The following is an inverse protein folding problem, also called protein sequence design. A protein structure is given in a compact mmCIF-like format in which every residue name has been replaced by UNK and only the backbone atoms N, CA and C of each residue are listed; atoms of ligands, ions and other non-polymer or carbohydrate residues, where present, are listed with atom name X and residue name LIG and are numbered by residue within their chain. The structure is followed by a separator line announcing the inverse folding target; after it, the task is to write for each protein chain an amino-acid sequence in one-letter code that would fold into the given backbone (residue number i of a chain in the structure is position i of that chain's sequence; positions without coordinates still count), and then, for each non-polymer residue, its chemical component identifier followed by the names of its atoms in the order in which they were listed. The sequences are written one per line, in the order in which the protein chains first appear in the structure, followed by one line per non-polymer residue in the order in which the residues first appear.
data_IF_020508387857
#
_entry.id   IF_020508387857
#
_cell.length_a   1.000
_cell.length_b   1.000
_cell.length_c   1.000
_cell.angle_alpha   90.00
_cell.angle_beta   90.00
_cell.angle_gamma   90.00
#
_symmetry.space_group_name_H-M   'P 1'
#
loop_
_entity.id
_entity.type
_entity.pdbx_description
1 polymer ?
#
# COMPACT_ATOMS: atom_id res chain seq x y z
N UNK A 1 12.53 -9.40 11.59
CA UNK A 1 11.03 -8.90 12.39
C UNK A 1 12.03 -8.86 14.38
N UNK A 2 11.40 -7.65 14.13
CA UNK A 2 11.67 -7.19 15.65
C UNK A 2 11.35 -7.37 17.05
N UNK A 3 12.08 -7.99 17.82
CA UNK A 3 11.32 -9.11 18.90
C UNK A 3 10.65 -8.08 19.83
N UNK A 4 10.75 -6.90 19.34
CA UNK A 4 9.89 -5.88 20.08
C UNK A 4 7.97 -6.14 20.39
N UNK A 5 7.24 -6.13 21.69
CA UNK A 5 6.16 -6.30 22.11
C UNK A 5 5.15 -5.51 21.02
N UNK A 6 3.72 -5.97 20.16
CA UNK A 6 3.14 -5.20 19.87
C UNK A 6 2.40 -3.97 20.52
N UNK A 7 2.20 -3.14 20.10
CA UNK A 7 1.93 -1.93 20.34
C UNK A 7 0.25 -1.95 20.22
N UNK A 8 -0.36 -2.14 19.02
CA UNK A 8 -1.48 -2.01 18.66
C UNK A 8 -1.74 -3.65 18.20
N UNK A 9 -2.96 -4.31 18.60
CA UNK A 9 -3.19 -5.72 18.23
C UNK A 9 -4.55 -5.80 18.34
N UNK A 10 -5.29 -5.99 16.70
CA UNK A 10 -6.50 -6.18 16.12
C UNK A 10 -6.67 -8.18 16.51
N UNK A 11 -7.69 -8.11 17.13
CA UNK A 11 -8.28 -9.90 17.17
C UNK A 11 -9.13 -9.79 16.33
N UNK A 12 -9.84 -10.50 15.49
CA UNK A 12 -11.14 -10.67 14.84
C UNK A 12 -11.89 -9.56 14.39
N UNK A 13 -11.38 -8.68 14.45
CA UNK A 13 -12.46 -7.50 14.38
C UNK A 13 -12.98 -7.38 12.94
N UNK A 14 -14.37 -7.00 13.34
CA UNK A 14 -15.21 -7.18 12.48
C UNK A 14 -16.30 -5.82 12.09
N UNK A 15 -17.02 -5.34 11.34
CA UNK A 15 -17.31 -3.68 11.81
C UNK A 15 -18.70 -4.47 10.45
N UNK A 16 -19.94 -4.27 11.02
CA UNK A 16 -20.90 -4.33 10.07
C UNK A 16 -22.12 -2.76 10.00
N UNK A 17 -22.42 -2.51 8.84
CA UNK A 17 -23.49 -1.35 8.88
C UNK A 17 -24.85 -1.98 7.88
N UNK A 18 -25.99 -2.00 8.52
CA UNK A 18 -27.49 -2.52 7.57
C UNK A 18 -27.02 -3.77 7.10
N UNK A 19 -26.44 -4.46 7.59
CA UNK A 19 -26.17 -5.65 7.02
C UNK A 19 -25.42 -5.88 5.83
N UNK A 20 -24.35 -4.72 5.70
CA UNK A 20 -23.46 -4.84 4.84
C UNK A 20 -21.98 -4.53 5.87
N UNK A 21 -21.04 -5.91 5.34
CA UNK A 21 -19.77 -5.73 6.09
C UNK A 21 -18.61 -5.49 5.23
N UNK A 22 -18.29 -4.35 6.47
CA UNK A 22 -17.23 -3.33 5.85
C UNK A 22 -15.74 -3.63 6.33
N UNK A 23 -16.24 -4.51 7.40
CA UNK A 23 -14.54 -5.35 7.74
C UNK A 23 -15.22 -7.16 7.92
N UNK A 24 -14.82 -7.79 7.61
CA UNK A 24 -15.14 -9.30 7.59
C UNK A 24 -14.64 -9.78 8.90
N UNK A 25 -13.29 -9.88 9.04
CA UNK A 25 -12.05 -11.01 9.78
C UNK A 25 -10.88 -9.89 9.79
N UNK A 26 -10.26 -8.94 10.56
CA UNK A 26 -9.04 -8.30 10.66
C UNK A 26 -8.21 -8.91 11.66
N UNK A 27 -7.48 -9.52 11.65
CA UNK A 27 -5.88 -9.56 12.76
C UNK A 27 -4.82 -8.98 12.63
N UNK A 28 -4.17 -8.40 12.94
CA UNK A 28 -3.27 -7.51 12.87
C UNK A 28 -2.35 -7.48 14.27
N UNK A 29 -0.77 -7.27 14.29
CA UNK A 29 -0.14 -6.97 15.02
C UNK A 29 0.52 -5.86 14.33
N UNK A 30 0.74 -4.43 15.12
CA UNK A 30 1.69 -3.59 14.91
C UNK A 30 2.67 -3.21 16.00
N UNK A 31 4.23 -2.95 15.78
CA UNK A 31 5.01 -3.08 16.47
C UNK A 31 5.52 -1.74 16.67
N UNK A 32 5.89 -1.44 17.96
CA UNK A 32 6.52 -0.29 18.88
C UNK A 32 7.41 0.39 17.42
N UNK A 33 6.65 1.89 16.95
CA UNK A 33 7.79 2.71 16.24
C UNK A 33 7.81 2.40 14.57
N UNK A 34 6.80 0.93 14.51
CA UNK A 34 6.36 0.87 12.83
C UNK A 34 5.49 1.29 12.08
N UNK A 35 5.71 2.07 10.99
CA UNK A 35 4.72 2.53 9.62
C UNK A 35 4.24 1.90 9.20
N UNK A 36 3.18 1.53 9.59
CA UNK A 36 2.22 0.37 8.60
C UNK A 36 1.22 1.05 7.81
N UNK A 37 1.15 1.01 6.74
CA UNK A 37 -0.02 1.44 5.76
C UNK A 37 -0.97 0.12 5.32
N UNK A 38 -2.07 0.78 5.28
CA UNK A 38 -3.67 0.24 4.58
C UNK A 38 -3.82 0.35 4.12
N UNK A 39 -3.75 -0.31 2.74
CA UNK A 39 -3.32 -0.22 0.96
C UNK A 39 -4.92 -0.54 0.63
N UNK A 40 -5.55 -0.18 -0.34
CA UNK A 40 -6.69 -1.04 -1.25
C UNK A 40 -7.69 0.15 -1.63
N UNK A 41 -8.72 -0.74 -2.41
CA UNK A 41 -9.86 0.47 -2.97
C UNK A 41 -10.30 1.05 -2.23
N UNK A 42 -11.29 2.18 -2.77
CA UNK A 42 -12.00 2.78 -1.79
C UNK A 42 -13.25 1.97 -1.49
N UNK A 43 -13.38 2.47 -0.28
CA UNK A 43 -14.80 1.13 0.43
C UNK A 43 -13.80 -0.06 0.81
N UNK A 44 -12.88 -0.73 0.52
CA UNK A 44 -12.89 -1.77 0.83
C UNK A 44 -11.95 -1.93 2.99
N UNK A 45 -12.60 -1.08 3.53
CA UNK A 45 -12.80 -0.80 5.01
C UNK A 45 -11.64 -0.17 5.56
N UNK A 46 -10.87 0.26 5.05
CA UNK A 46 -9.46 0.91 5.82
C UNK A 46 -10.15 1.69 6.59
N UNK A 47 -10.53 2.95 6.19
CA UNK A 47 -11.21 4.35 7.16
C UNK A 47 -11.73 3.90 7.96
N UNK A 48 -12.98 2.84 8.02
CA UNK A 48 -13.28 2.13 8.89
C UNK A 48 -12.45 1.19 9.88
N UNK A 49 -11.54 0.93 9.43
CA UNK A 49 -10.60 0.06 10.39
C UNK A 49 -9.91 1.05 11.52
N UNK A 50 -9.30 2.01 10.36
CA UNK A 50 -8.66 3.74 11.34
C UNK A 50 -9.92 4.13 12.44
N UNK A 51 -11.15 4.27 12.47
CA UNK A 51 -12.27 5.14 12.72
C UNK A 51 -12.50 3.84 14.31
N UNK A 52 -12.41 2.75 14.12
CA UNK A 52 -12.62 1.91 14.99
C UNK A 52 -11.90 1.70 16.01
N UNK A 53 -9.82 2.01 15.76
CA UNK A 53 -8.76 2.27 16.39
C UNK A 53 -9.05 3.48 17.11
N UNK A 54 -9.70 4.39 16.67
CA UNK A 54 -9.52 5.24 17.38
C UNK A 54 -10.90 5.91 18.18
N UNK A 55 -12.04 4.80 18.16
CA UNK A 55 -12.85 5.01 19.06
C UNK A 55 -14.31 5.86 18.12
N UNK A 56 -13.69 6.23 17.09
CA UNK A 56 -14.98 7.09 16.29
C UNK A 56 -15.92 5.92 15.67
N UNK A 57 -15.62 4.63 15.49
CA UNK A 57 -16.39 3.75 15.29
C UNK A 57 -16.77 2.55 16.00
N UNK A 58 -17.74 1.94 16.36
CA UNK A 58 -17.61 0.81 17.51
C UNK A 58 -17.50 -0.48 16.98
N UNK A 59 -16.25 -1.78 16.97
CA UNK A 59 -16.66 -2.71 15.87
C UNK A 59 -17.78 -3.23 16.57
N UNK A 60 -18.40 -4.19 15.51
CA UNK A 60 -19.92 -5.25 15.94
C UNK A 60 -18.95 -6.85 16.35
N UNK A 61 -17.77 -6.93 16.00
CA UNK A 61 -17.37 -7.88 17.32
C UNK A 61 -15.85 -7.96 16.94
N UNK A 62 -15.08 -8.45 18.10
CA UNK A 62 -13.73 -8.70 18.41
C UNK A 62 -13.01 -7.52 19.23
N UNK A 63 -11.63 -7.13 19.17
CA UNK A 63 -11.09 -6.43 20.08
C UNK A 63 -10.18 -5.21 19.72
N UNK A 64 -10.24 -4.51 20.68
CA UNK A 64 -8.54 -4.01 20.09
C UNK A 64 -8.09 -3.47 21.43
N UNK A 65 -6.60 -4.02 21.30
CA UNK A 65 -5.36 -3.86 22.57
C UNK A 65 -4.51 -2.78 21.56
N UNK A 66 -4.56 -1.57 23.27
CA UNK A 66 -2.93 -0.46 22.61
C UNK A 66 -1.97 -1.29 24.00
N UNK A 67 -1.03 -2.02 23.70
CA UNK A 67 -0.30 -2.70 24.68
C UNK A 67 -1.15 -3.77 25.59
N UNK A 68 -0.85 -3.21 26.42
CA UNK A 68 -1.75 -4.32 27.11
C UNK A 68 -3.36 -3.60 27.57
N UNK A 69 -3.86 -2.77 27.17
CA UNK A 69 -5.15 -1.77 27.64
C UNK A 69 -5.90 -2.58 26.46
N UNK A 70 -7.17 -3.08 26.69
CA UNK A 70 -7.81 -3.06 25.64
C UNK A 70 -8.55 -1.67 25.98
N UNK A 71 -8.84 -1.35 24.67
CA UNK A 71 -9.13 -0.12 23.79
C UNK A 71 -10.51 0.19 23.04
N UNK A 72 -10.79 -0.87 22.71
CA UNK A 72 -12.73 -1.05 22.28
C UNK A 72 -13.73 -0.44 22.76
N UNK A 73 -13.97 -0.87 24.42
CA UNK A 73 -14.92 -0.19 24.87
C UNK A 73 -14.46 1.12 25.41
N UNK A 74 -13.23 2.22 25.37
CA UNK A 74 -13.21 3.46 25.43
C UNK A 74 -13.66 4.35 24.95
N UNK A 75 -14.26 5.52 25.26
CA UNK A 75 -14.12 6.91 24.14
C UNK A 75 -13.24 7.03 23.48
N UNK A 76 -13.08 7.90 22.71
CA UNK A 76 -11.59 8.25 21.78
C UNK A 76 -10.51 8.79 22.87
N UNK A 77 -11.17 9.83 23.56
CA UNK A 77 -10.12 10.60 24.35
C UNK A 77 -9.35 10.12 25.53
N UNK A 78 -9.89 9.03 25.57
CA UNK A 78 -9.17 7.99 26.92
C UNK A 78 -8.47 6.60 25.87
N UNK A 79 -8.26 6.38 24.85
CA UNK A 79 -7.28 5.54 24.02
C UNK A 79 -5.89 5.97 23.90
N UNK A 80 -5.69 6.85 24.29
CA UNK A 80 -3.90 7.47 24.16
C UNK A 80 -3.50 7.24 21.97
N UNK A 81 -4.38 7.13 21.72
CA UNK A 81 -4.33 7.78 20.19
C UNK A 81 -4.33 9.06 19.35
N UNK A 82 -3.97 9.21 18.61
CA UNK A 82 -4.01 10.55 17.62
C UNK A 82 -4.54 10.46 16.77
N UNK A 83 -5.56 11.21 16.17
CA UNK A 83 -5.96 11.08 14.88
C UNK A 83 -5.93 12.50 13.85
N UNK A 84 -6.01 11.82 12.81
CA UNK A 84 -5.37 13.47 11.39
C UNK A 84 -6.65 12.82 10.54
N UNK A 85 -7.61 13.78 10.70
CA UNK A 85 -8.35 13.15 9.33
C UNK A 85 -7.97 13.89 7.63
N UNK A 86 -8.73 13.00 6.66
CA UNK A 86 -8.58 13.57 5.82
C UNK A 86 -8.46 15.24 4.86
N UNK A 87 -9.33 15.83 5.87
CA UNK A 87 -9.53 17.40 5.85
C UNK A 87 -9.28 18.60 6.31
N UNK A 88 -7.78 17.68 7.23
CA UNK A 88 -7.53 18.18 8.81
C UNK A 88 -7.95 18.71 9.88
N UNK A 89 -9.66 18.49 9.37
CA UNK A 89 -10.20 19.35 10.09
C UNK A 89 -9.90 20.51 11.50
N UNK A 90 -8.99 21.68 10.47
CA UNK A 90 -8.61 22.84 11.42
C UNK A 90 -9.82 24.13 11.57
N UNK A 91 -9.31 24.54 12.74
CA UNK A 91 -10.23 25.17 13.82
C UNK A 91 -9.89 26.87 12.55
N UNK A 92 -10.56 26.88 11.43
CA UNK A 92 -10.34 28.07 10.70
C UNK A 92 -9.88 29.55 10.73
N UNK A 93 -11.16 29.65 12.19
CA UNK A 93 -11.11 31.10 12.45
C UNK A 93 -10.10 31.35 13.59
N UNK A 94 -8.90 30.03 14.13
CA UNK A 94 -8.30 30.05 15.22
C UNK A 94 -6.41 30.64 14.63
N UNK A 95 -5.87 30.65 15.17
CA UNK A 95 -4.29 30.79 14.63
C UNK A 95 -3.93 29.27 14.39
N UNK A 96 -2.71 29.05 13.96
CA UNK A 96 -1.48 27.91 13.85
C UNK A 96 -1.28 27.80 15.46
N UNK A 97 -0.88 28.34 16.40
CA UNK A 97 -0.62 28.10 17.80
C UNK A 97 -1.89 28.18 18.98
N UNK A 98 -2.98 28.66 17.91
CA UNK A 98 -4.60 28.08 19.21
C UNK A 98 -4.91 26.47 18.33
N UNK A 99 -4.99 26.06 17.19
CA UNK A 99 -5.38 25.18 16.68
C UNK A 99 -4.54 23.92 17.79
N UNK A 100 -2.92 24.22 17.50
CA UNK A 100 -2.09 23.20 18.28
C UNK A 100 -2.71 23.19 20.17
N UNK A 101 -2.78 24.18 20.43
CA UNK A 101 -2.77 24.69 22.04
C UNK A 101 -4.06 24.06 22.83
N UNK A 102 -5.45 24.00 21.28
CA UNK A 102 -6.50 23.58 21.83
C UNK A 102 -7.10 22.36 22.46
N UNK A 103 -6.19 21.00 22.13
CA UNK A 103 -6.28 19.50 22.90
C UNK A 103 -5.78 19.91 24.28
N UNK A 104 -4.78 20.73 24.46
CA UNK A 104 -4.25 20.82 26.08
C UNK A 104 -4.93 21.68 26.61
N UNK A 105 -5.90 22.73 26.25
CA UNK A 105 -6.36 23.26 27.27
C UNK A 105 -7.93 23.00 27.61
N UNK A 106 -8.16 22.03 26.64
CA UNK A 106 -9.63 21.44 27.18
C UNK A 106 -9.02 20.24 27.93
N UNK A 107 -8.01 19.76 28.13
CA UNK A 107 -6.91 19.02 29.04
C UNK A 107 -6.95 19.62 30.44
N UNK A 108 -7.02 21.12 30.54
CA UNK A 108 -6.83 21.79 31.55
C UNK A 108 -5.10 22.27 32.13
N UNK A 109 -4.65 21.76 31.39
CA UNK A 109 -2.88 21.86 30.96
C UNK A 109 -2.72 23.40 31.56
N UNK A 110 -1.45 23.44 32.31
CA UNK A 110 -1.26 24.91 32.27
C UNK A 110 -0.93 25.69 31.58
N UNK A 111 -1.23 27.48 31.76
CA UNK A 111 -0.89 27.67 30.12
C UNK A 111 0.64 28.30 29.79
N UNK A 112 1.58 27.56 30.70
CA UNK A 112 2.62 27.42 30.80
C UNK A 112 3.55 26.39 30.30
N UNK A 113 2.58 25.13 30.54
CA UNK A 113 3.11 24.01 30.11
C UNK A 113 2.42 24.15 28.32
N UNK A 114 1.24 24.24 28.21
CA UNK A 114 0.59 24.62 26.83
C UNK A 114 2.07 25.71 25.49
N UNK A 115 2.53 26.38 26.46
CA UNK A 115 3.22 27.39 25.81
C UNK A 115 4.34 26.61 25.11
N UNK A 116 5.27 25.96 26.20
CA UNK A 116 6.53 25.32 25.89
C UNK A 116 6.17 23.74 24.71
N UNK A 117 5.17 23.15 25.45
CA UNK A 117 4.37 21.93 24.38
C UNK A 117 4.66 22.66 23.02
N UNK A 118 3.82 23.49 22.99
CA UNK A 118 3.57 24.32 21.51
C UNK A 118 4.53 24.79 20.65
N UNK A 119 5.50 24.95 21.43
CA UNK A 119 6.94 26.07 20.67
C UNK A 119 7.82 24.74 20.49
N UNK A 120 7.72 23.54 21.29
CA UNK A 120 8.52 22.17 20.85
C UNK A 120 8.11 21.68 19.43
N UNK A 121 6.78 21.35 19.80
CA UNK A 121 6.11 20.84 18.03
C UNK A 121 6.25 21.92 17.10
N UNK A 122 6.03 22.80 17.22
CA UNK A 122 5.99 24.18 15.67
C UNK A 122 7.42 24.02 15.64
N UNK A 123 8.29 23.72 17.00
CA UNK A 123 9.82 24.27 16.22
C UNK A 123 10.10 22.32 15.34
N UNK A 124 9.59 21.02 15.91
CA UNK A 124 10.07 20.43 15.53
C UNK A 124 9.25 20.25 13.59
N UNK A 125 8.06 20.83 13.66
CA UNK A 125 7.44 21.02 12.46
C UNK A 125 7.52 21.93 11.41
N UNK A 126 8.80 22.77 11.69
CA UNK A 126 8.88 24.32 11.31
C UNK A 126 7.60 24.89 10.97
N UNK A 127 6.86 25.27 11.92
CA UNK A 127 5.66 26.06 12.29
C UNK A 127 6.16 27.20 12.56
N UNK A 128 6.80 27.72 13.31
CA UNK A 128 7.38 29.00 14.02
C UNK A 128 7.34 30.08 13.59
N UNK A 129 6.85 30.20 12.04
CA UNK A 129 7.26 31.37 11.19
C UNK A 129 5.90 31.67 10.86
N UNK A 130 4.81 30.81 10.99
CA UNK A 130 3.52 31.17 10.49
C UNK A 130 2.64 30.70 11.94
N UNK A 131 2.81 30.46 13.33
CA UNK A 131 2.27 30.29 14.53
C UNK A 131 0.75 31.28 14.91
N UNK A 132 1.38 32.94 14.47
CA UNK A 132 0.55 33.49 14.75
C UNK A 132 -0.10 34.27 13.91
N UNK A 133 -0.58 33.20 12.19
CA UNK A 133 -1.46 33.34 11.17
C UNK A 133 -2.67 32.45 11.60
N UNK A 134 -3.60 32.70 10.96
CA UNK A 134 -4.96 32.30 10.84
C UNK A 134 -4.76 30.86 10.29
N UNK A 135 -5.57 29.94 10.05
CA UNK A 135 -5.59 29.22 9.72
C UNK A 135 -6.02 29.16 8.34
N UNK A 136 -7.32 29.88 7.99
CA UNK A 136 -7.91 30.30 6.82
C UNK A 136 -6.39 30.88 6.03
N UNK A 137 -5.16 31.39 6.41
CA UNK A 137 -4.46 31.97 5.32
C UNK A 137 -3.18 30.89 5.09
N UNK A 138 -3.01 29.80 5.85
CA UNK A 138 -2.13 28.71 5.75
C UNK A 138 -1.92 28.61 4.18
N UNK A 139 -1.33 28.07 3.98
CA UNK A 139 -0.85 26.89 2.78
C UNK A 139 -1.05 25.73 3.12
N UNK A 140 -1.87 24.86 1.94
CA UNK A 140 -1.76 23.39 2.37
C UNK A 140 -0.64 22.47 2.78
N UNK A 141 0.61 22.94 2.87
CA UNK A 141 1.81 22.14 3.55
C UNK A 141 2.05 22.73 5.12
N UNK A 142 1.36 24.08 5.59
CA UNK A 142 1.87 24.34 6.74
C UNK A 142 0.35 24.13 7.13
N UNK A 143 -0.87 24.00 6.75
CA UNK A 143 -2.28 23.45 7.17
C UNK A 143 -1.96 21.27 7.64
N UNK A 144 -1.34 20.89 7.09
CA UNK A 144 -1.02 19.50 7.07
C UNK A 144 0.00 19.18 8.71
N UNK A 145 1.18 20.48 8.71
CA UNK A 145 2.05 20.31 9.87
C UNK A 145 1.15 20.92 11.12
N UNK A 146 0.63 21.74 11.19
CA UNK A 146 -0.46 22.33 11.93
C UNK A 146 -1.16 21.29 12.38
N UNK A 147 -2.09 20.29 11.40
CA UNK A 147 -3.02 19.07 12.08
C UNK A 147 -2.01 17.88 12.30
N UNK A 148 -0.83 18.07 12.02
CA UNK A 148 0.02 16.81 12.60
C UNK A 148 0.45 17.50 14.19
N UNK A 149 0.90 18.49 14.39
CA UNK A 149 1.06 18.97 14.95
C UNK A 149 0.16 19.00 16.31
N UNK A 150 -1.14 19.32 16.13
CA UNK A 150 -2.27 19.61 17.18
C UNK A 150 -2.46 17.86 17.60
N UNK A 151 -1.82 17.16 16.70
CA UNK A 151 -2.00 15.64 17.42
C UNK A 151 -0.90 15.25 18.05
N UNK A 152 0.23 16.12 17.50
CA UNK A 152 1.33 15.41 18.32
C UNK A 152 1.37 16.31 19.89
N UNK A 153 1.08 17.29 19.80
CA UNK A 153 1.17 18.00 20.92
C UNK A 153 0.65 17.50 22.24
N UNK A 154 -0.44 16.60 22.39
CA UNK A 154 -1.10 15.84 22.88
C UNK A 154 -0.58 14.57 23.33
N UNK A 155 0.57 13.84 23.12
CA UNK A 155 1.93 12.83 23.20
C UNK A 155 1.16 11.83 22.75
N UNK A 156 0.40 11.37 21.64
CA UNK A 156 -0.39 10.14 21.11
C UNK A 156 0.60 8.74 21.56
N UNK A 157 0.89 7.64 21.96
CA UNK A 157 1.32 6.37 21.56
C UNK A 157 1.47 5.99 20.39
N UNK A 158 0.47 5.99 19.34
CA UNK A 158 0.10 5.67 17.88
C UNK A 158 -0.57 7.18 17.47
N UNK A 159 -0.09 7.48 15.89
CA UNK A 159 -0.54 8.42 15.03
C UNK A 159 -1.05 7.41 13.70
N UNK A 160 -2.73 8.25 13.80
CA UNK A 160 -3.59 7.43 13.13
C UNK A 160 -3.73 8.22 11.83
N UNK A 161 -3.83 8.02 10.76
CA UNK A 161 -3.64 9.01 9.76
C UNK A 161 -4.49 8.48 8.49
N UNK A 162 -5.28 9.28 7.56
CA UNK A 162 -6.67 9.31 7.08
C UNK A 162 -6.73 10.07 5.96
N UNK A 163 -5.70 9.45 4.83
CA UNK A 163 -5.60 9.98 3.22
C UNK A 163 -5.03 11.58 3.76
N UNK A 164 -3.96 11.23 4.35
CA UNK A 164 -3.85 12.88 4.45
C UNK A 164 -2.95 13.93 3.69
N UNK A 165 -2.64 12.46 2.13
CA UNK A 165 -1.93 13.04 0.93
C UNK A 165 -3.14 13.50 0.12
N UNK A 166 -4.30 13.05 0.10
CA UNK A 166 -5.22 13.00 -0.85
C UNK A 166 -5.49 14.43 -1.95
N UNK A 167 -5.34 15.45 -0.83
CA UNK A 167 -5.71 17.03 -1.47
C UNK A 167 -4.71 17.67 -1.82
N UNK A 168 -3.23 16.84 -2.07
CA UNK A 168 -2.20 17.45 -2.53
C UNK A 168 -2.14 17.12 -3.76
N UNK A 169 -1.24 18.11 -5.11
CA UNK A 169 -0.84 17.89 -6.40
C UNK A 169 0.23 17.09 -6.30
N UNK A 170 0.44 16.60 -7.58
CA UNK A 170 1.57 15.30 -8.07
C UNK A 170 2.70 15.39 -7.34
N UNK A 171 3.24 16.80 -7.43
CA UNK A 171 4.63 17.18 -7.26
C UNK A 171 5.29 17.41 -5.95
N UNK A 172 3.67 18.13 -5.39
CA UNK A 172 3.90 18.35 -3.38
C UNK A 172 3.60 17.64 -3.04
N UNK A 173 2.95 16.13 -3.29
CA UNK A 173 2.73 14.84 -2.88
C UNK A 173 3.83 14.38 -2.75
N UNK A 174 4.84 13.70 -3.56
CA UNK A 174 6.09 13.07 -3.14
C UNK A 174 7.15 13.97 -2.35
N UNK A 175 7.01 15.42 -2.32
CA UNK A 175 7.89 16.05 -1.22
C UNK A 175 7.29 15.72 0.15
N UNK A 176 5.77 16.00 0.38
CA UNK A 176 5.13 15.66 1.80
C UNK A 176 5.61 13.79 2.07
N UNK A 177 5.20 13.51 1.53
CA UNK A 177 5.98 11.64 1.60
C UNK A 177 7.24 11.67 2.07
N UNK A 178 8.30 12.37 1.32
CA UNK A 178 9.32 12.22 2.37
C UNK A 178 9.80 13.20 3.57
N UNK A 179 8.79 13.83 3.88
CA UNK A 179 8.75 14.65 5.19
C UNK A 179 8.06 13.70 5.75
N UNK A 180 6.71 13.24 6.03
CA UNK A 180 6.09 12.71 6.65
C UNK A 180 6.74 11.23 7.23
N UNK A 181 7.81 10.83 6.39
CA UNK A 181 9.10 9.58 6.46
C UNK A 181 10.08 10.12 7.56
N UNK A 182 10.37 11.43 7.36
CA UNK A 182 11.49 11.46 8.31
C UNK A 182 11.04 11.88 9.61
N UNK A 183 9.73 12.68 9.68
CA UNK A 183 9.30 13.04 10.86
C UNK A 183 8.73 11.54 11.51
N UNK A 184 8.40 10.63 10.98
CA UNK A 184 7.69 9.31 11.65
C UNK A 184 9.60 8.75 12.16
N UNK A 185 10.46 9.04 11.54
CA UNK A 185 12.11 8.16 11.81
C UNK A 185 12.17 9.95 13.39
N UNK A 186 12.28 10.74 12.60
CA UNK A 186 13.09 11.54 14.20
C UNK A 186 11.50 11.71 15.63
N UNK A 187 10.28 11.17 15.54
CA UNK A 187 9.74 10.69 16.27
C UNK A 187 9.84 9.47 16.98
N UNK A 188 10.81 8.63 16.27
CA UNK A 188 9.99 7.06 16.44
C UNK A 188 8.40 6.63 16.81
N UNK A 189 7.58 7.05 16.61
CA UNK A 189 6.45 7.07 16.69
C UNK A 189 5.43 5.81 16.10
N UNK A 190 5.04 5.09 16.20
CA UNK A 190 4.09 4.12 16.02
C UNK A 190 2.93 5.18 14.66
N UNK A 191 2.64 4.51 13.33
CA UNK A 191 2.15 5.19 12.86
C UNK A 191 0.86 3.91 11.75
N UNK A 192 -0.47 4.54 12.08
CA UNK A 192 -0.93 3.43 11.32
C UNK A 192 -1.57 4.59 10.35
N UNK A 193 -1.24 4.39 8.31
CA UNK A 193 -1.42 5.32 7.29
C UNK A 193 -2.16 4.58 6.74
N UNK A 194 -3.92 5.14 6.38
CA UNK A 194 -4.49 4.91 5.07
C UNK A 194 -4.18 5.55 3.99
N UNK A 195 -4.28 4.87 2.79
CA UNK A 195 -4.91 5.29 1.29
C UNK A 195 -4.67 4.45 0.41
N UNK A 196 -4.94 4.68 -0.55
CA UNK A 196 -5.44 3.84 -1.97
C UNK A 196 -4.49 4.35 -3.08
N UNK A 197 -3.45 5.16 -2.55
CA UNK A 197 -2.10 5.22 -3.80
C UNK A 197 -1.10 4.36 -3.76
N UNK A 198 -0.95 3.21 -3.90
CA UNK A 198 0.58 2.35 -3.93
C UNK A 198 1.56 2.65 -3.93
N UNK A 199 2.03 4.13 -4.03
CA UNK A 199 3.48 4.97 -4.29
C UNK A 199 3.76 5.38 -2.83
N UNK A 200 2.52 5.69 -2.61
CA UNK A 200 2.63 6.20 -0.89
C UNK A 200 3.28 4.54 0.02
N UNK A 201 2.18 3.62 0.13
CA UNK A 201 2.15 2.75 0.35
C UNK A 201 3.75 2.16 0.84
N UNK A 202 3.82 1.97 -0.52
CA UNK A 202 5.22 0.86 -1.17
C UNK A 202 6.54 2.09 -0.93
N UNK A 203 6.28 3.15 -0.96
CA UNK A 203 7.65 4.03 -0.75
C UNK A 203 7.74 4.48 1.30
N UNK A 204 7.04 4.57 1.65
CA UNK A 204 6.51 5.08 3.24
C UNK A 204 6.55 3.52 4.40
N UNK A 205 5.83 2.93 3.99
CA UNK A 205 5.41 1.61 4.87
C UNK A 205 6.63 0.65 5.29
N UNK A 206 6.74 0.77 6.56
CA UNK A 206 7.71 -0.83 6.71
C UNK A 206 6.89 -2.24 6.43
N UNK A 207 5.32 -2.23 6.81
CA UNK A 207 4.79 -3.16 6.03
C UNK A 207 3.50 -2.89 5.82
N UNK A 208 2.74 -2.79 4.84
CA UNK A 208 1.71 -2.52 4.27
C UNK A 208 0.54 -4.10 4.50
N UNK A 209 -0.39 -3.38 4.63
CA UNK A 209 -1.62 -4.41 4.91
C UNK A 209 -2.51 -3.72 3.71
N UNK A 210 -2.86 -5.17 2.60
CA UNK A 210 -3.30 -5.14 1.67
C UNK A 210 -5.13 -5.48 1.72
N UNK A 211 -5.87 -4.68 2.10
CA UNK A 211 -7.52 -4.82 1.65
C UNK A 211 -8.04 -4.70 0.43
N UNK A 212 -9.21 -5.76 0.44
CA UNK A 212 -9.86 -5.99 -0.56
C UNK A 212 -11.34 -6.28 0.13
N UNK A 213 -12.46 -5.85 -0.22
CA UNK A 213 -14.14 -6.60 -0.07
C UNK A 213 -14.12 -6.79 1.43
N UNK A 214 -13.16 -5.51 2.78
CA UNK A 214 -13.73 -5.98 3.89
C UNK A 214 -12.52 -6.97 4.27
N UNK A 215 -11.71 -7.85 3.93
CA UNK A 215 -10.82 -8.84 4.36
C UNK A 215 -9.48 -8.18 3.63
N UNK A 216 -8.59 -9.39 4.48
CA UNK A 216 -7.23 -9.06 4.59
C UNK A 216 -6.59 -9.46 3.27
N UNK A 217 -5.88 -9.27 2.61
CA UNK A 217 -5.42 -10.16 1.30
C UNK A 217 -3.85 -10.53 1.73
N UNK A 218 -3.16 -9.56 1.95
CA UNK A 218 -1.80 -9.99 2.56
C UNK A 218 -1.38 -8.82 3.45
N UNK A 219 -0.62 -9.00 4.35
CA UNK A 219 0.32 -8.32 5.46
C UNK A 219 1.63 -8.44 5.06
N UNK A 220 2.79 -7.60 4.65
CA UNK A 220 3.85 -7.53 4.48
C UNK A 220 4.33 -6.73 4.24
N UNK A 221 6.20 -7.03 3.97
CA UNK A 221 6.89 -5.77 3.62
C UNK A 221 6.60 -5.07 2.01
N UNK A 222 6.49 -4.12 1.49
CA UNK A 222 6.94 -3.44 0.32
C UNK A 222 7.28 -4.19 -1.03
N UNK A 223 8.66 -4.69 -0.61
CA UNK A 223 9.45 -5.64 -1.29
C UNK A 223 8.68 -6.82 -1.08
N UNK A 224 8.25 -7.51 -0.32
CA UNK A 224 7.52 -8.90 -0.51
C UNK A 224 5.80 -8.81 -1.41
N UNK A 225 5.16 -8.01 -1.04
CA UNK A 225 4.14 -7.61 -1.42
C UNK A 225 4.42 -7.54 -3.34
N UNK A 226 5.11 -7.04 -3.61
CA UNK A 226 5.88 -6.76 -4.91
C UNK A 226 6.24 -8.14 -5.41
N UNK A 227 7.22 -8.90 -5.20
CA UNK A 227 7.85 -10.03 -5.40
C UNK A 227 6.67 -11.16 -5.20
N UNK A 228 6.23 -11.49 -3.59
CA UNK A 228 5.35 -12.79 -3.51
C UNK A 228 3.82 -12.12 -2.97
N UNK A 229 3.20 -11.65 -4.56
CA UNK A 229 1.46 -11.45 -3.99
C UNK A 229 1.03 -12.55 -3.62
N UNK A 230 0.63 -12.84 -2.43
CA UNK A 230 -0.58 -13.65 -1.87
C UNK A 230 -1.23 -14.16 -3.05
N UNK A 231 -2.14 -13.03 -3.32
CA UNK A 231 -3.37 -13.69 -4.26
C UNK A 231 -3.53 -12.73 -5.85
N UNK A 232 -3.99 -13.04 -6.89
CA UNK A 232 -4.26 -12.48 -7.97
C UNK A 232 -4.44 -11.04 -7.82
N UNK A 233 -5.81 -10.82 -6.61
CA UNK A 233 -5.85 -9.42 -6.72
C UNK A 233 -4.72 -8.44 -6.27
N UNK A 234 -3.80 -9.37 -5.39
CA UNK A 234 -2.61 -8.13 -4.85
C UNK A 234 -1.64 -8.29 -6.38
N UNK A 235 -1.46 -8.97 -7.10
CA UNK A 235 -0.62 -9.29 -7.75
C UNK A 235 -1.38 -7.63 -9.07
N UNK A 236 -2.24 -8.23 -9.73
CA UNK A 236 -2.55 -6.73 -10.19
C UNK A 236 -3.17 -5.96 -9.96
N UNK A 237 -3.36 -5.38 -8.78
CA UNK A 237 -3.63 -4.10 -7.69
C UNK A 237 -1.81 -3.16 -7.68
N UNK A 238 -1.04 -3.98 -7.34
CA UNK A 238 -0.08 -3.91 -7.17
C UNK A 238 1.47 -3.74 -8.34
N UNK A 239 1.46 -2.41 -8.77
CA UNK A 239 2.23 -2.23 -9.74
C UNK A 239 1.35 -1.00 -11.07
N UNK A 240 2.15 -0.63 -11.28
CA UNK A 240 1.75 0.21 -12.86
C UNK A 240 3.15 0.28 -14.21
N UNK A 241 2.86 -0.30 -14.84
CA UNK A 241 1.23 -1.06 -15.36
C UNK A 241 0.91 -2.05 -14.39
N UNK A 242 -0.20 -2.60 -14.27
CA UNK A 242 -0.69 -4.11 -13.82
C UNK A 242 0.12 -5.13 -14.23
N UNK A 243 0.62 -6.25 -13.79
CA UNK A 243 0.42 -7.90 -13.94
C UNK A 243 -0.24 -8.04 -15.35
N UNK A 244 0.56 -8.74 -15.80
CA UNK A 244 -0.23 -9.40 -17.46
C UNK A 244 -0.61 -11.00 -16.64
N UNK A 245 -1.90 -10.91 -17.31
CA UNK A 245 -2.36 -12.45 -16.24
C UNK A 245 -2.50 -13.12 -17.96
N UNK A 246 -2.23 -14.58 -18.04
CA UNK A 246 -2.75 -15.33 -18.80
C UNK A 246 -3.31 -16.50 -18.28
N UNK A 247 -4.14 -17.18 -19.15
CA UNK A 247 -4.89 -18.38 -18.09
C UNK A 247 -3.89 -19.50 -19.24
N UNK A 248 -3.86 -20.70 -18.80
CA UNK A 248 -2.85 -21.65 -19.00
C UNK A 248 -3.23 -23.21 -18.77
N UNK A 249 -2.88 -24.20 -19.36
CA UNK A 249 -3.25 -25.69 -19.06
C UNK A 249 -1.87 -26.10 -18.74
N UNK A 250 -2.02 -26.92 -17.32
CA UNK A 250 -1.06 -27.61 -17.13
C UNK A 250 -0.62 -28.95 -17.64
N UNK A 251 0.11 -29.14 -18.11
CA UNK A 251 0.05 -30.46 -18.74
C UNK A 251 1.59 -30.86 -18.77
N UNK A 252 1.55 -32.27 -19.25
CA UNK A 252 3.31 -33.51 -18.25
C UNK A 252 3.58 -34.04 -19.97
N UNK A 253 4.76 -33.82 -20.77
CA UNK A 253 5.09 -34.21 -21.48
C UNK A 253 6.98 -34.68 -21.64
N UNK A 254 6.48 -35.98 -21.99
CA UNK A 254 7.82 -36.57 -22.05
C UNK A 254 8.70 -36.20 -20.37
N UNK A 255 7.71 -36.78 -19.38
CA UNK A 255 8.05 -36.65 -18.10
C UNK A 255 8.38 -35.29 -17.34
N UNK A 256 8.14 -34.47 -18.14
CA UNK A 256 8.38 -32.74 -18.09
C UNK A 256 7.19 -32.05 -17.82
N UNK A 257 6.94 -31.14 -16.65
CA UNK A 257 5.86 -30.55 -16.29
C UNK A 257 5.98 -29.03 -17.05
N UNK A 258 4.58 -28.58 -17.77
CA UNK A 258 4.51 -27.08 -18.79
C UNK A 258 3.12 -26.73 -18.38
N UNK A 259 3.47 -25.10 -18.40
CA UNK A 259 2.33 -24.67 -18.79
C UNK A 259 2.11 -23.93 -20.50
N UNK A 260 0.56 -23.94 -20.47
CA UNK A 260 0.56 -23.92 -21.66
C UNK A 260 -0.50 -22.97 -22.16
N UNK A 261 -0.44 -22.25 -23.12
CA UNK A 261 -1.43 -21.11 -23.85
C UNK A 261 -1.39 -21.51 -25.30
N UNK A 262 -1.74 -21.78 -25.62
CA UNK A 262 -1.87 -21.83 -27.50
C UNK A 262 -0.27 -22.18 -27.62
N UNK A 263 0.40 -20.86 -28.42
CA UNK A 263 1.86 -21.25 -28.73
C UNK A 263 2.86 -20.59 -27.37
N UNK A 264 2.27 -20.42 -26.40
CA UNK A 264 3.22 -19.98 -25.24
C UNK A 264 3.23 -21.38 -24.25
N UNK A 265 4.35 -21.51 -24.18
CA UNK A 265 5.23 -22.48 -23.46
C UNK A 265 5.83 -22.53 -22.31
N UNK A 266 5.66 -22.57 -20.76
CA UNK A 266 6.86 -22.91 -19.69
C UNK A 266 7.08 -24.08 -19.10
N UNK A 267 8.13 -24.42 -19.17
CA UNK A 267 8.70 -25.06 -18.51
C UNK A 267 7.98 -24.95 -16.78
N UNK A 268 7.73 -26.12 -16.47
CA UNK A 268 7.50 -25.55 -14.13
C UNK A 268 8.00 -26.92 -13.76
N UNK A 269 9.32 -27.34 -13.57
CA UNK A 269 9.99 -28.71 -13.47
C UNK A 269 10.12 -28.28 -11.55
N UNK A 270 10.45 -26.90 -11.40
CA UNK A 270 10.83 -26.68 -10.45
C UNK A 270 9.68 -26.00 -9.31
N UNK A 271 8.15 -26.34 -9.70
CA UNK A 271 6.88 -25.89 -9.22
C UNK A 271 6.20 -27.00 -9.82
N UNK A 272 6.43 -28.06 -9.93
CA UNK A 272 5.39 -29.32 -10.50
C UNK A 272 4.46 -29.67 -9.14
N UNK A 273 5.58 -30.26 -8.14
CA UNK A 273 4.50 -30.37 -6.86
C UNK A 273 3.34 -29.44 -6.60
N UNK A 274 4.20 -28.11 -6.11
CA UNK A 274 3.35 -27.15 -5.80
C UNK A 274 2.43 -27.01 -6.64
N UNK A 275 1.78 -27.32 -8.46
CA UNK A 275 0.79 -26.71 -9.47
C UNK A 275 -0.07 -28.20 -9.15
N UNK A 276 0.31 -29.54 -8.76
CA UNK A 276 -0.12 -30.82 -8.95
C UNK A 276 -1.00 -30.63 -7.75
N UNK A 277 -0.57 -30.01 -6.42
CA UNK A 277 -1.10 -30.12 -5.18
C UNK A 277 -2.73 -28.87 -4.57
N UNK A 278 -1.83 -27.47 -5.73
CA UNK A 278 -2.17 -26.89 -5.20
C UNK A 278 -3.55 -26.28 -6.05
N UNK A 279 -3.68 -26.58 -7.78
CA UNK A 279 -4.31 -26.71 -8.77
C UNK A 279 -4.98 -27.57 -9.12
N UNK A 280 -5.60 -28.64 -8.60
CA UNK A 280 -5.97 -30.07 -9.37
C UNK A 280 -7.16 -30.01 -10.87
N UNK A 281 -7.25 -28.61 -10.87
CA UNK A 281 -8.31 -29.00 -11.78
C UNK A 281 -7.05 -28.85 -13.36
N UNK A 282 -6.18 -28.74 -13.32
CA UNK A 282 -5.10 -28.40 -14.19
C UNK A 282 -4.40 -27.27 -15.05
N UNK A 283 -6.19 -25.82 -14.34
CA UNK A 283 -5.42 -24.74 -14.78
C UNK A 283 -4.74 -23.84 -13.98
N UNK A 284 -4.13 -23.33 -14.31
CA UNK A 284 -3.43 -22.33 -14.15
C UNK A 284 -3.34 -20.47 -14.38
N UNK A 285 -3.15 -19.38 -13.50
CA UNK A 285 -3.31 -18.18 -14.12
C UNK A 285 -1.54 -18.06 -14.27
N UNK A 286 -0.64 -17.71 -15.13
CA UNK A 286 0.13 -17.21 -14.97
C UNK A 286 0.62 -16.06 -14.77
N UNK A 287 1.04 -15.24 -13.80
CA UNK A 287 0.98 -14.03 -13.90
C UNK A 287 2.71 -13.38 -14.49
N UNK A 288 3.04 -12.50 -15.32
CA UNK A 288 4.44 -11.78 -15.79
C UNK A 288 4.15 -10.54 -15.49
N UNK A 289 5.39 -9.96 -14.82
CA UNK A 289 5.29 -8.05 -14.79
C UNK A 289 5.35 -7.43 -15.77
N UNK A 290 5.18 -6.07 -16.53
CA UNK A 290 5.57 -5.77 -17.30
C UNK A 290 7.05 -5.50 -17.82
N UNK A 291 7.77 -5.15 -16.51
CA UNK A 291 9.19 -5.36 -16.91
C UNK A 291 9.96 -6.51 -17.11
N UNK A 292 9.47 -7.54 -17.12
CA UNK A 292 9.60 -8.89 -16.98
C UNK A 292 9.78 -9.45 -18.29
N UNK A 293 9.04 -9.00 -19.02
CA UNK A 293 8.99 -8.61 -20.37
C UNK A 293 9.88 -7.93 -21.55
N UNK A 294 10.84 -8.45 -21.87
CA UNK A 294 11.84 -7.90 -22.52
C UNK A 294 11.96 -7.75 -23.79
N UNK A 295 12.77 -6.81 -25.15
CA UNK A 295 12.99 -7.21 -26.00
C UNK A 295 14.01 -7.95 -26.32
N UNK A 296 14.09 -8.56 -27.34
CA UNK A 296 14.87 -9.67 -27.20
C UNK A 296 16.63 -9.41 -27.41
N UNK A 297 16.89 -8.13 -28.01
CA UNK A 297 17.71 -7.35 -28.47
C UNK A 297 18.07 -6.80 -27.12
N UNK A 298 17.54 -6.40 -26.04
CA UNK A 298 17.91 -5.77 -24.71
C UNK A 298 18.51 -7.25 -24.18
N UNK A 299 20.22 -6.86 -23.94
CA UNK A 299 20.77 -7.91 -22.77
C UNK A 299 19.88 -8.80 -21.93
N UNK A 300 19.82 -9.96 -21.92
CA UNK A 300 19.14 -10.99 -20.37
C UNK A 300 20.05 -11.45 -20.20
N UNK A 301 20.62 -11.18 -18.17
CA UNK A 301 21.70 -12.22 -18.11
C UNK A 301 21.91 -13.58 -18.64
N UNK A 302 22.87 -14.33 -18.54
CA UNK A 302 22.90 -15.38 -18.45
C UNK A 302 22.56 -16.13 -17.67
N UNK A 303 21.46 -17.15 -18.40
CA UNK A 303 20.59 -18.27 -17.36
C UNK A 303 19.28 -17.71 -17.24
N UNK A 304 18.82 -16.57 -17.67
CA UNK A 304 17.66 -16.34 -17.43
C UNK A 304 17.08 -16.20 -18.74
N UNK A 305 17.23 -16.94 -19.87
CA UNK A 305 16.72 -16.82 -21.31
C UNK A 305 15.42 -17.76 -20.91
N UNK A 306 14.49 -17.06 -21.59
CA UNK A 306 13.17 -17.77 -21.75
C UNK A 306 13.31 -18.19 -23.47
N UNK A 307 12.19 -19.07 -24.25
CA UNK A 307 12.04 -18.49 -25.54
C UNK A 307 11.89 -17.16 -26.27
N UNK A 308 12.51 -17.36 -26.86
CA UNK A 308 12.65 -15.88 -28.10
C UNK A 308 10.43 -16.03 -28.70
N UNK A 309 9.99 -15.05 -28.38
CA UNK A 309 8.68 -14.95 -29.03
C UNK A 309 8.44 -13.58 -30.14
N UNK A 310 8.31 -14.08 -31.21
CA UNK A 310 7.47 -12.94 -32.25
C UNK A 310 6.29 -12.64 -31.71
N UNK A 311 6.46 -10.82 -31.91
CA UNK A 311 4.75 -10.47 -31.16
C UNK A 311 4.65 -8.76 -31.74
N UNK A 312 3.64 -8.22 -32.11
CA UNK A 312 3.16 -7.21 -33.04
C UNK A 312 2.78 -5.99 -32.12
N UNK A 313 3.62 -4.84 -32.13
CA UNK A 313 3.18 -4.05 -31.25
C UNK A 313 2.02 -3.21 -31.65
N UNK A 314 1.13 -3.47 -30.96
CA UNK A 314 0.04 -2.40 -31.00
C UNK A 314 -0.07 -1.33 -30.84
N UNK A 315 0.32 -0.88 -29.69
CA UNK A 315 0.37 0.52 -28.62
C UNK A 315 1.40 0.66 -28.16
N UNK A 316 2.32 2.02 -28.48
CA UNK A 316 3.60 2.83 -27.38
C UNK A 316 2.77 3.84 -26.83
N UNK A 317 3.51 4.10 -25.34
CA UNK A 317 2.99 5.05 -24.63
C UNK A 317 4.24 5.61 -24.25
N UNK A 318 4.38 6.45 -24.21
CA UNK A 318 6.02 6.88 -23.85
C UNK A 318 5.64 7.95 -22.71
N UNK A 319 6.25 7.54 -21.47
CA UNK A 319 6.24 8.17 -20.19
C UNK A 319 7.77 8.44 -19.84
N UNK A 320 8.14 9.68 -20.25
CA UNK A 320 9.14 9.91 -19.57
C UNK A 320 10.86 9.51 -20.03
N UNK A 321 11.01 8.44 -19.00
CA UNK A 321 11.78 7.94 -18.87
C UNK A 321 11.84 6.36 -19.33
N UNK A 322 10.57 5.89 -19.63
CA UNK A 322 10.11 4.78 -19.82
C UNK A 322 9.45 4.58 -20.82
N UNK A 323 8.55 3.52 -21.96
CA UNK A 323 7.37 3.49 -22.48
C UNK A 323 6.72 2.27 -21.93
N UNK A 324 5.79 2.73 -22.01
CA UNK A 324 4.22 1.54 -21.99
C UNK A 324 4.16 0.81 -23.36
N UNK A 325 4.76 -0.50 -24.05
CA UNK A 325 4.36 -0.96 -25.08
C UNK A 325 3.24 -1.94 -24.80
N UNK A 326 2.14 -1.76 -25.60
CA UNK A 326 1.17 -2.83 -25.55
C UNK A 326 1.49 -4.05 -26.93
N UNK A 327 1.83 -5.51 -26.75
CA UNK A 327 1.83 -6.36 -27.74
C UNK A 327 1.25 -7.26 -27.60
N UNK A 328 0.65 -7.82 -29.34
CA UNK A 328 0.22 -8.40 -29.69
C UNK A 328 0.68 -10.17 -29.73
N UNK A 329 -0.10 -11.39 -29.12
CA UNK A 329 0.62 -12.62 -29.38
C UNK A 329 -0.49 -13.05 -29.53
N UNK A 330 -1.27 -13.75 -30.48
CA UNK A 330 -2.29 -14.38 -31.08
C UNK A 330 -3.43 -13.55 -30.50
N UNK A 331 -4.18 -14.15 -29.56
CA UNK A 331 -4.98 -13.94 -29.05
C UNK A 331 -4.70 -12.59 -27.78
N UNK A 332 -4.05 -12.31 -27.27
CA UNK A 332 -3.27 -12.13 -26.21
C UNK A 332 -2.72 -10.39 -26.42
N UNK A 333 -3.37 -9.83 -25.50
CA UNK A 333 -2.40 -8.61 -25.47
C UNK A 333 -1.77 -7.92 -23.96
N UNK A 334 -0.13 -8.02 -24.07
CA UNK A 334 -0.02 -7.72 -22.70
C UNK A 334 1.48 -6.32 -22.84
N UNK A 335 1.19 -6.31 -21.82
CA UNK A 335 1.73 -4.64 -21.36
C UNK A 335 3.33 -5.25 -21.09
N UNK A 336 4.04 -4.64 -21.80
CA UNK A 336 5.53 -4.71 -21.50
C UNK A 336 6.30 -3.31 -21.04
N UNK A 337 6.93 -2.81 -20.74
CA UNK A 337 7.94 -2.12 -19.72
C UNK A 337 9.16 -1.58 -20.45
N UNK A 338 9.61 -0.71 -21.51
CA UNK A 338 10.93 -0.85 -22.09
C UNK A 338 11.79 0.86 -21.58
N UNK A 339 12.84 0.79 -21.76
CA UNK A 339 13.20 2.63 -21.57
C UNK A 339 13.00 3.46 -22.74
N UNK A 340 12.93 4.95 -21.99
CA UNK A 340 12.49 5.63 -22.96
C UNK A 340 12.75 5.85 -24.47
N UNK A 341 14.65 5.85 -24.28
CA UNK A 341 15.47 5.31 -25.63
C UNK A 341 15.56 4.32 -26.48
N UNK A 342 14.44 3.47 -25.82
CA UNK A 342 14.36 2.42 -27.24
C UNK A 342 13.47 2.51 -28.51
N UNK A 343 13.91 2.27 -29.35
CA UNK A 343 13.74 2.61 -30.44
C UNK A 343 12.14 1.50 -30.81
N UNK A 344 10.81 2.15 -30.36
CA UNK A 344 9.46 0.99 -31.34
C UNK A 344 8.42 1.69 -31.53
N UNK A 345 7.89 1.33 -32.70
CA UNK A 345 6.91 2.00 -32.85
C UNK A 345 5.66 0.91 -33.80
N UNK A 346 4.58 1.46 -33.60
CA UNK A 346 3.06 0.74 -33.42
C UNK A 346 3.47 -0.12 -34.92
N UNK A 347 2.91 -1.06 -35.01
CA UNK A 347 2.55 -1.71 -36.25
C UNK A 347 4.14 -2.83 -36.00
N UNK A 348 5.37 -2.62 -35.56
CA UNK A 348 6.39 -3.48 -35.91
C UNK A 348 6.47 -4.59 -34.84
N UNK A 349 6.97 -5.80 -35.73
CA UNK A 349 6.89 -7.19 -35.29
C UNK A 349 8.39 -7.02 -34.63
N UNK A 350 8.37 -7.41 -33.52
CA UNK A 350 9.50 -7.59 -32.03
C UNK A 350 9.72 -8.70 -31.63
N UNK A 351 10.95 -9.56 -31.61
CA UNK A 351 10.84 -10.67 -30.99
C UNK A 351 11.27 -9.82 -29.50
N UNK A 352 10.50 -10.93 -27.93
CA UNK A 352 10.74 -10.89 -26.73
C UNK A 352 10.84 -12.54 -26.12
N UNK A 353 11.54 -11.67 -24.62
CA UNK A 353 11.71 -13.02 -24.01
C UNK A 353 10.93 -12.71 -22.81
N UNK A 354 10.12 -13.45 -22.30
CA UNK A 354 9.89 -13.50 -20.92
C UNK A 354 10.65 -14.23 -19.95
N UNK A 355 11.13 -13.23 -18.73
CA UNK A 355 11.94 -13.83 -17.74
C UNK A 355 11.00 -15.05 -17.37
N UNK A 356 11.67 -16.46 -17.49
CA UNK A 356 11.05 -17.88 -16.43
C UNK A 356 10.79 -17.61 -14.87
N UNK A 357 12.13 -17.15 -14.21
CA UNK A 357 12.17 -16.71 -13.20
C UNK A 357 11.37 -15.89 -12.47
N UNK A 358 10.84 -15.22 -12.99
CA UNK A 358 10.07 -14.19 -12.89
C UNK A 358 8.36 -14.55 -12.66
N UNK A 359 8.08 -15.28 -13.16
CA UNK A 359 6.57 -15.78 -13.51
C UNK A 359 6.11 -15.99 -12.13
N UNK A 360 4.72 -15.85 -11.68
CA UNK A 360 3.83 -15.88 -10.94
C UNK A 360 3.00 -16.84 -11.17
N UNK A 361 2.22 -18.11 -10.49
CA UNK A 361 1.24 -18.85 -10.51
C UNK A 361 0.32 -18.54 -9.81
N UNK A 362 -0.85 -18.73 -10.07
CA UNK A 362 -2.08 -18.38 -9.30
C UNK A 362 -3.09 -19.88 -9.57
N UNK A 363 -3.93 -20.45 -8.31
CA UNK A 363 -5.36 -21.17 -8.87
C UNK A 363 -6.26 -20.17 -8.96
N UNK A 364 -6.98 -20.45 -10.44
CA UNK A 364 -7.86 -19.89 -11.03
C UNK A 364 -9.26 -20.00 -9.67
N UNK A 365 -9.65 -21.23 -9.12
CA UNK A 365 -10.71 -21.50 -7.87
C UNK A 365 -10.28 -20.44 -6.84
N UNK A 366 -8.89 -20.77 -6.32
CA UNK A 366 -8.77 -20.31 -5.10
C UNK A 366 -8.35 -18.60 -5.19
N UNK A 367 -7.72 -18.32 -6.04
CA UNK A 367 -7.13 -16.74 -6.55
C UNK A 367 -5.88 -16.81 -6.07
N UNK A 368 -5.51 -18.12 -5.32
CA UNK A 368 -4.08 -17.63 -4.57
C UNK A 368 -2.92 -18.11 -5.12
N UNK A 369 -1.94 -17.03 -4.74
CA UNK A 369 -0.29 -17.60 -5.67
C UNK A 369 -0.11 -19.37 -5.33
N UNK A 370 0.37 -19.67 -6.22
CA UNK A 370 0.95 -21.60 -5.73
C UNK A 370 2.78 -20.85 -5.54
N UNK A 371 2.98 -21.85 -5.07
CA UNK A 371 4.40 -21.78 -4.86
C UNK A 371 4.93 -21.89 -3.17
#
# INVERSE_FOLDING_TARGET
MTDAPPIIRLRHLRKEFDGTIAVADLTLDVAEGEFICFLGPSGCGKTTTLRMIAGLERPTAGEIWLRERRIDPLPPQQRGVGFVFQNYALFWHMSAYDNLAFGLRVRGVSPAEVDARVREVAESLELTPVLRQRASRLDLSAMQRVALGRTLVVQPQVLLLDEPLNNFRPGLREVMRGELKRMQLSLGRTMVYVTHDQEEAMTMGDRVLVMHEGRVEQVATPREIYRRPATLFVAGFIGRPAMNFIETQYQVEDGRAFLRHDALRWEIETRREAVERQAPSGRVIVGIRPEDIRPAVLAVPEGRRGETLPVQVDLVQPLARRKIVDVKVLDLVLKMVVPGTFRVDAGQTLDVVMDRGALHLFDPQTLRAIG
#
